data_IF_494249489603
#
_entry.id   IF_494249489603
#
_cell.length_a   1.000
_cell.length_b   1.000
_cell.length_c   1.000
_cell.angle_alpha   90.00
_cell.angle_beta   90.00
_cell.angle_gamma   90.00
#
_symmetry.space_group_name_H-M   'P 1'
#
loop_
_entity.id
_entity.type
_entity.pdbx_description
1 polymer ?
#
# COMPACT_ATOMS: atom_id res chain seq x y z
N UNK A 1 3.82 6.32 0.13
CA UNK A 1 2.94 4.73 0.75
C UNK A 1 4.14 3.90 1.73
N UNK A 2 5.10 3.37 1.20
CA UNK A 2 6.16 2.42 1.89
C UNK A 2 6.47 2.76 3.00
N UNK A 3 6.46 3.94 3.50
CA UNK A 3 6.59 4.61 4.61
C UNK A 3 5.90 4.51 5.78
N UNK A 4 4.34 4.50 5.49
CA UNK A 4 3.26 4.70 6.02
C UNK A 4 3.04 3.12 7.05
N UNK A 5 3.76 2.34 6.96
CA UNK A 5 3.88 0.75 7.52
C UNK A 5 5.24 0.53 7.76
N UNK A 6 6.06 1.59 8.31
CA UNK A 6 7.18 0.97 8.89
C UNK A 6 7.07 0.08 10.61
N UNK A 7 7.79 -0.58 10.27
CA UNK A 7 7.75 -1.41 11.25
C UNK A 7 8.15 -0.70 13.20
N UNK A 8 8.98 0.76 12.65
CA UNK A 8 9.21 1.85 13.29
C UNK A 8 8.20 2.82 13.84
N UNK A 9 7.53 2.95 14.77
CA UNK A 9 6.84 4.00 14.25
C UNK A 9 7.34 5.60 14.70
N UNK A 10 8.45 5.85 14.69
CA UNK A 10 9.32 6.84 14.55
C UNK A 10 9.83 7.15 12.87
N UNK A 11 9.45 6.06 12.33
CA UNK A 11 10.00 6.51 11.18
C UNK A 11 8.65 6.39 9.94
N UNK A 12 7.36 6.30 10.96
CA UNK A 12 5.99 6.38 10.01
C UNK A 12 6.24 8.06 9.62
N UNK A 13 5.79 8.44 8.76
CA UNK A 13 5.31 10.09 8.87
C UNK A 13 4.06 10.21 9.48
N UNK A 14 4.03 11.28 10.13
CA UNK A 14 3.20 11.78 10.83
C UNK A 14 2.31 12.58 10.08
N UNK A 15 0.61 12.56 10.34
CA UNK A 15 -0.13 13.03 9.35
C UNK A 15 0.07 13.98 8.61
N UNK A 16 0.54 15.58 8.85
CA UNK A 16 0.91 16.32 8.70
C UNK A 16 1.91 16.52 7.75
N UNK A 17 3.45 15.31 7.74
CA UNK A 17 4.14 15.21 6.92
C UNK A 17 3.28 14.37 6.02
N UNK A 18 2.40 13.84 6.10
CA UNK A 18 1.90 13.03 4.95
C UNK A 18 0.81 13.68 4.12
N UNK A 19 -0.03 14.56 5.04
CA UNK A 19 -0.49 15.34 3.69
C UNK A 19 0.16 16.74 2.80
N UNK A 20 1.28 16.95 3.33
CA UNK A 20 2.12 18.12 2.62
C UNK A 20 2.93 17.10 1.41
N UNK A 21 2.85 15.82 1.67
CA UNK A 21 3.31 14.88 0.52
C UNK A 21 2.41 14.89 -0.44
N UNK A 22 1.10 14.79 0.10
CA UNK A 22 0.16 14.25 -0.88
C UNK A 22 -0.29 15.71 -1.86
N UNK A 23 -0.23 16.82 -1.13
CA UNK A 23 -0.29 18.21 -1.82
C UNK A 23 0.75 18.48 -2.69
N UNK A 24 1.81 18.46 -2.28
CA UNK A 24 3.12 18.81 -3.19
C UNK A 24 2.89 17.95 -4.80
N UNK A 25 2.83 16.48 -4.55
CA UNK A 25 2.09 15.85 -5.67
C UNK A 25 0.88 16.34 -6.35
N UNK A 26 -0.28 16.69 -5.51
CA UNK A 26 -1.16 17.41 -6.20
C UNK A 26 -1.14 18.63 -6.90
N UNK A 27 0.00 19.60 -6.53
CA UNK A 27 0.76 20.56 -7.33
C UNK A 27 1.50 20.59 -8.08
N UNK A 28 2.14 19.04 -8.22
CA UNK A 28 2.79 19.19 -9.21
C UNK A 28 2.44 18.64 -10.40
N UNK A 29 1.02 17.70 -10.46
CA UNK A 29 0.03 17.33 -11.69
C UNK A 29 -0.77 18.42 -11.87
N UNK A 30 -0.88 19.53 -11.04
CA UNK A 30 -2.03 20.26 -11.67
C UNK A 30 -0.84 21.76 -13.04
N UNK A 31 0.81 21.27 -12.43
CA UNK A 31 1.05 21.86 -13.39
C UNK A 31 1.84 21.71 -14.59
N UNK A 32 1.51 20.53 -14.29
CA UNK A 32 2.20 19.62 -15.57
C UNK A 32 1.39 19.46 -16.87
N UNK A 33 1.98 19.16 -17.91
CA UNK A 33 1.23 19.24 -19.08
C UNK A 33 0.91 18.18 -19.30
N UNK A 34 -0.81 17.86 -20.27
CA UNK A 34 -1.38 16.68 -21.18
C UNK A 34 -0.84 15.94 -21.24
N UNK A 35 0.44 16.16 -22.37
CA UNK A 35 1.54 15.14 -22.74
C UNK A 35 2.14 14.49 -21.88
N UNK A 36 2.37 15.07 -20.69
CA UNK A 36 3.63 14.31 -19.93
C UNK A 36 2.51 13.93 -19.03
N UNK A 37 1.38 13.74 -18.47
CA UNK A 37 0.48 13.23 -17.60
C UNK A 37 0.48 11.85 -18.35
N UNK A 38 -0.16 12.19 -19.85
CA UNK A 38 -0.51 10.72 -20.78
C UNK A 38 0.83 9.95 -20.49
N UNK A 39 1.88 10.49 -21.20
CA UNK A 39 3.47 9.39 -20.48
C UNK A 39 3.06 8.82 -19.47
N UNK A 40 3.35 9.67 -18.18
CA UNK A 40 3.20 8.83 -17.08
C UNK A 40 2.48 7.82 -17.13
N UNK A 41 1.08 7.55 -17.22
CA UNK A 41 -0.56 6.99 -17.27
C UNK A 41 0.31 5.84 -18.23
N UNK A 42 0.44 5.95 -19.79
CA UNK A 42 0.97 4.95 -20.31
C UNK A 42 2.37 4.33 -19.64
N UNK A 43 2.99 4.64 -19.13
CA UNK A 43 4.33 3.94 -18.30
C UNK A 43 3.41 3.15 -16.96
N UNK A 44 1.97 3.67 -16.48
CA UNK A 44 1.82 2.77 -15.11
C UNK A 44 1.38 1.50 -15.59
N UNK A 45 1.61 0.56 -15.31
CA UNK A 45 1.70 -0.82 -16.00
C UNK A 45 0.41 -1.28 -15.00
N UNK A 46 -0.40 -0.60 -14.55
CA UNK A 46 -1.27 -0.79 -14.23
C UNK A 46 -3.19 -0.71 -15.05
N UNK A 47 -2.58 0.11 -16.55
CA UNK A 47 -3.93 -0.54 -17.20
C UNK A 47 -4.19 -1.72 -17.72
N UNK A 48 -3.50 -2.92 -17.50
CA UNK A 48 -3.78 -4.17 -17.76
C UNK A 48 -5.04 -4.97 -16.75
N UNK A 49 -5.10 -4.35 -16.03
CA UNK A 49 -5.82 -4.35 -14.95
C UNK A 49 -7.87 -4.18 -15.66
N UNK A 50 -8.03 -5.34 -15.99
CA UNK A 50 -9.30 -5.66 -16.86
C UNK A 50 -10.48 -5.44 -15.62
N UNK A 51 -10.96 -4.13 -15.88
CA UNK A 51 -12.25 -3.70 -15.53
C UNK A 51 -13.48 -4.90 -15.12
N UNK A 52 -12.98 -5.49 -14.03
CA UNK A 52 -13.97 -6.84 -14.27
C UNK A 52 -14.86 -6.79 -12.59
N UNK A 53 -14.90 -5.55 -12.53
CA UNK A 53 -15.91 -5.26 -10.83
C UNK A 53 -16.90 -5.11 -10.93
N UNK A 54 -17.73 -5.97 -12.28
CA UNK A 54 -19.17 -6.25 -12.24
C UNK A 54 -19.49 -8.37 -12.55
N UNK A 55 -18.13 -8.53 -11.84
CA UNK A 55 -18.52 -9.85 -11.36
C UNK A 55 -19.23 -10.40 -10.27
N UNK A 56 -20.63 -10.47 -10.09
CA UNK A 56 -21.36 -10.88 -9.22
C UNK A 56 -21.47 -12.25 -9.44
N UNK A 57 -20.30 -12.94 -9.05
CA UNK A 57 -20.26 -14.16 -8.87
C UNK A 57 -19.95 -14.50 -7.29
N UNK A 58 -20.81 -15.35 -7.12
CA UNK A 58 -21.10 -16.39 -6.22
C UNK A 58 -20.35 -16.49 -5.10
N UNK A 59 -19.70 -15.72 -4.06
CA UNK A 59 -18.59 -15.89 -3.07
C UNK A 59 -18.52 -17.40 -2.81
N UNK A 60 -18.24 -18.33 -3.19
CA UNK A 60 -17.23 -19.54 -2.76
C UNK A 60 -16.03 -19.31 -2.14
N UNK A 61 -16.24 -19.07 -0.49
CA UNK A 61 -15.02 -18.63 -0.29
C UNK A 61 -14.22 -20.24 -0.08
N UNK A 62 -13.11 -19.95 -1.20
CA UNK A 62 -11.77 -21.02 -0.92
C UNK A 62 -10.85 -20.99 0.22
N UNK A 63 -10.84 -21.69 0.64
CA UNK A 63 -10.00 -21.98 2.22
C UNK A 63 -8.34 -22.16 1.26
N UNK A 64 -7.50 -21.18 1.38
CA UNK A 64 -6.66 -21.19 1.16
C UNK A 64 -5.53 -21.11 2.25
N UNK A 65 -4.53 -22.44 2.31
CA UNK A 65 -3.31 -22.90 3.55
C UNK A 65 -2.28 -21.82 2.94
N UNK A 66 -1.59 -21.20 3.48
CA UNK A 66 -0.83 -20.54 3.34
C UNK A 66 0.35 -21.20 4.30
N UNK A 67 1.61 -21.62 2.94
CA UNK A 67 2.13 -22.51 3.35
C UNK A 67 3.80 -21.67 3.04
N UNK A 68 4.79 -21.68 3.81
CA UNK A 68 5.91 -20.53 3.86
C UNK A 68 5.57 -19.60 3.01
N UNK A 69 5.08 -18.15 4.35
CA UNK A 69 4.77 -17.30 4.69
C UNK A 69 6.27 -16.61 4.59
N UNK A 70 6.53 -15.28 3.70
CA UNK A 70 7.55 -14.40 3.59
C UNK A 70 7.69 -13.80 5.55
N UNK A 71 8.64 -13.43 5.61
CA UNK A 71 9.39 -12.89 7.05
C UNK A 71 8.00 -12.07 7.04
N UNK A 72 7.36 -11.68 8.77
CA UNK A 72 6.85 -11.15 8.85
C UNK A 72 7.46 -9.89 9.12
N UNK A 73 7.48 -8.48 8.23
CA UNK A 73 8.00 -7.58 8.37
C UNK A 73 7.43 -6.46 9.62
N UNK A 74 6.92 -7.28 10.49
CA UNK A 74 6.61 -6.40 11.51
C UNK A 74 7.11 -7.23 13.12
N UNK A 75 7.22 -8.44 12.88
CA UNK A 75 7.42 -8.97 14.22
C UNK A 75 8.87 -8.65 14.79
N UNK A 76 8.90 -7.69 15.70
CA UNK A 76 10.30 -7.63 16.44
C UNK A 76 10.18 -8.47 17.66
N UNK A 77 11.02 -9.18 18.08
CA UNK A 77 11.08 -10.51 18.55
C UNK A 77 10.35 -10.21 20.17
N UNK A 78 10.46 -8.62 20.71
CA UNK A 78 10.02 -8.14 22.06
C UNK A 78 8.70 -8.31 22.20
N UNK A 79 7.43 -8.00 20.86
CA UNK A 79 6.49 -8.05 21.04
C UNK A 79 5.33 -9.60 21.42
N UNK A 80 6.67 -11.23 20.50
CA UNK A 80 6.06 -12.19 20.96
C UNK A 80 6.18 -12.41 22.42
N UNK A 81 7.65 -12.07 23.69
CA UNK A 81 7.18 -12.33 24.71
C UNK A 81 6.79 -11.97 25.58
N UNK A 82 5.45 -11.44 25.17
CA UNK A 82 4.45 -10.34 25.87
C UNK A 82 3.18 -11.11 26.39
N UNK A 83 3.04 -12.66 25.77
CA UNK A 83 1.98 -13.58 25.87
C UNK A 83 2.02 -14.61 26.64
N UNK A 84 3.22 -14.39 27.62
CA UNK A 84 3.08 -15.41 28.30
C UNK A 84 3.24 -15.12 29.94
N UNK A 85 1.88 -14.20 30.51
CA UNK A 85 1.38 -13.83 31.52
C UNK A 85 0.95 -15.41 32.54
N UNK A 86 1.48 -15.80 33.52
CA UNK A 86 0.78 -16.46 34.50
C UNK A 86 -0.41 -16.50 35.22
#
# INVERSE_FOLDING_TARGET
MKECWDADPLKRPDAAALCNKIQKNNLYYQNMSDELIKSEIDNLEMNKVEENYTSSSLFTSKIHNFGNLPEPRNATEEEQEGIMFH
#
